data_IF_773143358168
#
_entry.id   IF_773143358168
#
_cell.length_a   1.000
_cell.length_b   1.000
_cell.length_c   1.000
_cell.angle_alpha   90.00
_cell.angle_beta   90.00
_cell.angle_gamma   90.00
#
_symmetry.space_group_name_H-M   'P 1'
#
loop_
_entity.id
_entity.type
_entity.pdbx_description
1 polymer ?
#
# COMPACT_ATOMS: atom_id res chain seq x y z
N UNK A 1 -22.67 30.25 38.65
CA UNK A 1 -22.35 30.23 37.32
C UNK A 1 -20.68 29.27 36.85
N UNK A 2 -21.06 28.58 35.55
CA UNK A 2 -19.48 28.50 35.20
C UNK A 2 -19.60 28.85 33.64
N UNK A 3 -18.07 28.48 33.51
CA UNK A 3 -17.64 28.97 32.26
C UNK A 3 -18.72 28.02 31.25
N UNK A 4 -18.71 28.72 30.08
CA UNK A 4 -19.89 28.19 28.86
C UNK A 4 -18.77 26.73 28.67
N UNK A 5 -20.15 26.31 28.25
CA UNK A 5 -19.87 24.79 27.52
C UNK A 5 -21.13 24.62 26.54
N UNK A 6 -20.37 23.60 25.42
CA UNK A 6 -21.32 23.10 24.45
C UNK A 6 -21.78 21.84 25.16
N UNK A 7 -23.19 21.86 25.24
CA UNK A 7 -24.20 20.66 25.26
C UNK A 7 -25.41 20.34 25.17
N UNK A 8 -25.66 19.54 24.77
CA UNK A 8 -26.44 18.64 24.63
C UNK A 8 -27.99 18.65 25.28
N UNK A 9 -27.31 17.99 26.59
CA UNK A 9 -27.99 18.23 27.81
C UNK A 9 -27.58 18.79 29.05
N UNK A 10 -28.40 19.08 30.36
CA UNK A 10 -27.82 19.84 30.99
C UNK A 10 -28.71 19.43 32.19
N UNK A 11 -27.84 18.58 33.44
CA UNK A 11 -28.47 17.67 34.03
C UNK A 11 -28.25 19.13 35.21
N UNK A 12 -29.35 19.85 36.05
CA UNK A 12 -29.05 19.73 37.24
C UNK A 12 -29.18 18.97 38.76
N UNK A 13 -28.45 18.51 39.78
CA UNK A 13 -28.57 17.59 40.56
C UNK A 13 -27.79 18.46 42.18
N UNK A 14 -29.36 18.59 42.93
CA UNK A 14 -29.14 18.93 44.10
C UNK A 14 -28.85 18.24 44.82
N UNK A 15 -27.70 18.88 45.03
CA UNK A 15 -27.12 17.40 46.53
C UNK A 15 -27.04 17.84 48.00
N UNK A 16 -28.06 19.25 48.27
CA UNK A 16 -28.36 19.28 49.54
C UNK A 16 -29.62 20.18 49.04
N UNK A 17 -30.55 19.49 50.31
CA UNK A 17 -32.09 20.27 50.33
C UNK A 17 -32.02 20.53 52.01
N UNK A 18 -33.11 21.71 51.67
CA UNK A 18 -33.66 22.11 53.31
C UNK A 18 -34.13 21.21 53.85
N UNK A 19 -34.12 20.74 55.20
CA UNK A 19 -34.67 19.49 56.21
C UNK A 19 -35.26 20.29 56.89
N UNK A 20 -35.75 21.44 56.95
CA UNK A 20 -36.27 22.36 58.23
C UNK A 20 -37.65 22.82 57.90
N UNK A 21 -38.42 21.65 57.09
CA UNK A 21 -39.94 21.98 57.00
C UNK A 21 -40.19 21.35 58.08
N UNK A 22 -41.76 22.06 58.62
CA UNK A 22 -42.36 21.36 59.95
C UNK A 22 -42.90 20.33 59.76
N UNK A 23 -43.08 19.28 58.43
CA UNK A 23 -43.50 18.31 58.61
C UNK A 23 -42.28 17.25 58.63
N UNK A 24 -41.22 17.33 58.48
CA UNK A 24 -39.94 16.72 58.49
C UNK A 24 -39.78 16.05 57.35
N UNK A 25 -40.04 16.43 56.06
CA UNK A 25 -40.05 15.66 55.19
C UNK A 25 -39.17 16.42 54.05
N UNK A 26 -37.93 15.91 53.75
CA UNK A 26 -37.32 16.76 52.78
C UNK A 26 -37.66 16.82 51.46
N UNK A 27 -37.69 18.33 50.94
CA UNK A 27 -38.51 18.31 49.84
C UNK A 27 -37.13 19.69 49.19
N UNK A 28 -36.45 19.28 47.92
CA UNK A 28 -36.55 20.26 47.40
C UNK A 28 -37.51 21.33 46.06
N UNK A 29 -37.62 21.80 45.83
CA UNK A 29 -39.10 22.96 44.97
C UNK A 29 -37.66 23.53 43.97
N UNK A 30 -37.66 23.41 43.17
CA UNK A 30 -37.37 24.15 41.74
C UNK A 30 -38.32 25.01 41.30
N UNK A 31 -38.51 26.71 41.37
CA UNK A 31 -39.48 27.45 40.54
C UNK A 31 -39.63 27.58 39.03
N UNK A 32 -38.17 27.95 39.08
CA UNK A 32 -37.35 28.03 37.90
C UNK A 32 -35.88 27.40 37.54
N UNK A 33 -35.59 26.92 36.07
CA UNK A 33 -34.37 27.02 35.65
C UNK A 33 -34.50 27.71 34.50
N UNK A 34 -32.88 28.66 34.35
CA UNK A 34 -32.80 28.98 32.76
C UNK A 34 -31.63 29.08 32.81
N UNK A 35 -31.96 28.54 31.66
CA UNK A 35 -29.88 28.62 30.89
C UNK A 35 -29.79 29.25 29.97
N UNK A 36 -28.66 30.57 30.33
CA UNK A 36 -28.44 31.48 29.69
C UNK A 36 -27.40 30.86 28.51
N UNK A 37 -27.49 31.46 27.04
CA UNK A 37 -26.63 31.25 25.88
C UNK A 37 -25.01 32.38 26.50
N UNK A 38 -24.29 31.68 26.36
CA UNK A 38 -22.79 32.28 26.32
C UNK A 38 -23.40 34.16 25.62
N UNK A 39 -23.24 34.92 26.12
CA UNK A 39 -22.80 36.45 25.22
C UNK A 39 -21.73 36.50 24.71
N UNK A 40 -20.47 35.73 24.81
CA UNK A 40 -19.49 35.65 23.80
C UNK A 40 -20.30 34.81 22.78
N UNK A 41 -20.40 35.50 21.50
CA UNK A 41 -20.45 35.18 19.84
C UNK A 41 -19.64 33.40 19.85
N UNK A 42 -20.40 32.33 20.22
CA UNK A 42 -19.15 31.01 19.55
C UNK A 42 -19.16 31.33 18.26
N UNK A 43 -18.10 31.71 17.81
CA UNK A 43 -17.19 32.19 16.49
C UNK A 43 -17.09 30.38 15.98
N UNK A 44 -18.23 30.04 15.77
CA UNK A 44 -18.31 28.52 15.11
C UNK A 44 -17.10 28.80 14.10
N UNK A 45 -15.99 27.98 13.79
CA UNK A 45 -15.03 27.70 12.50
C UNK A 45 -15.78 27.52 11.45
N UNK A 46 -16.19 28.40 10.23
CA UNK A 46 -16.76 27.96 9.06
C UNK A 46 -16.03 27.64 7.85
N UNK A 47 -14.77 27.41 8.41
CA UNK A 47 -13.76 26.76 7.56
C UNK A 47 -13.49 25.10 7.21
N UNK A 48 -14.07 24.57 6.23
CA UNK A 48 -14.23 23.35 5.96
C UNK A 48 -12.45 23.35 5.11
N UNK A 49 -11.53 23.69 5.54
CA UNK A 49 -10.11 23.56 4.63
C UNK A 49 -9.87 22.63 5.57
N UNK A 50 -8.23 22.54 4.53
CA UNK A 50 -7.41 21.60 5.06
C UNK A 50 -6.52 22.62 5.45
N UNK A 51 -5.93 22.09 6.52
CA UNK A 51 -4.68 22.53 7.18
C UNK A 51 -3.49 21.52 7.19
N UNK A 52 -3.69 20.66 7.09
CA UNK A 52 -2.53 19.93 6.83
C UNK A 52 -2.76 18.19 6.26
N UNK A 53 -1.80 17.77 5.27
CA UNK A 53 -1.84 16.38 4.69
C UNK A 53 -0.87 15.63 4.12
N UNK A 54 -0.81 14.71 4.96
CA UNK A 54 0.51 13.97 4.81
C UNK A 54 -0.09 12.12 4.03
N UNK A 55 0.84 12.31 2.90
CA UNK A 55 0.79 10.63 2.32
C UNK A 55 1.76 10.46 2.01
N UNK A 56 1.68 9.05 2.92
CA UNK A 56 2.75 8.32 2.88
C UNK A 56 3.89 8.67 3.69
N UNK A 57 4.09 9.49 5.40
CA UNK A 57 4.44 10.01 5.53
C UNK A 57 5.42 11.54 5.42
N UNK A 58 4.93 11.84 3.57
CA UNK A 58 5.27 13.41 3.03
C UNK A 58 4.49 14.11 2.97
N UNK A 59 4.49 15.57 3.68
CA UNK A 59 3.87 16.22 3.69
C UNK A 59 4.05 16.85 2.39
N UNK A 60 2.27 17.06 2.15
CA UNK A 60 1.75 17.93 0.67
C UNK A 60 1.57 19.25 1.02
N UNK A 61 2.56 20.06 -0.57
CA UNK A 61 2.27 21.21 -0.15
C UNK A 61 1.20 22.26 -0.34
N UNK A 62 1.32 23.49 0.72
CA UNK A 62 -0.03 24.45 1.04
C UNK A 62 -0.77 24.80 -0.97
N UNK A 63 0.46 25.25 -1.17
CA UNK A 63 -0.44 25.34 -2.67
C UNK A 63 -1.15 24.16 -3.28
N UNK A 64 -0.91 23.33 -3.50
CA UNK A 64 -1.23 22.30 -3.65
C UNK A 64 -3.07 21.50 -2.74
N UNK A 65 -2.83 21.58 -1.10
CA UNK A 65 -3.97 21.58 -0.52
C UNK A 65 -5.11 22.82 -1.16
N UNK A 66 -4.68 23.66 -1.54
CA UNK A 66 -5.59 25.20 -2.38
C UNK A 66 -6.13 24.61 -3.55
N UNK A 67 -5.29 23.74 -4.59
CA UNK A 67 -6.06 23.37 -5.43
C UNK A 67 -7.02 22.26 -5.51
N UNK A 68 -6.65 21.52 -4.02
CA UNK A 68 -8.29 20.83 -3.87
C UNK A 68 -7.82 19.35 -3.92
N UNK A 69 -6.93 18.97 -4.73
CA UNK A 69 -6.49 17.41 -5.35
C UNK A 69 -4.98 17.62 -5.18
N UNK A 70 -4.48 16.40 -5.52
CA UNK A 70 -3.12 15.30 -5.57
C UNK A 70 -2.92 14.33 -6.69
N UNK A 71 -1.74 14.55 -7.28
CA UNK A 71 -1.96 13.50 -8.27
C UNK A 71 -0.38 12.58 -7.71
N UNK A 72 -0.57 11.40 -7.50
CA UNK A 72 0.53 10.60 -7.14
C UNK A 72 0.66 9.34 -7.53
N UNK A 73 1.95 9.35 -8.40
CA UNK A 73 1.99 7.32 -8.42
C UNK A 73 2.26 6.72 -7.63
N UNK A 74 2.38 6.80 -6.39
CA UNK A 74 2.10 5.91 -5.37
C UNK A 74 1.28 5.23 -4.79
N UNK A 75 1.57 3.81 -4.56
CA UNK A 75 0.91 3.28 -3.73
C UNK A 75 0.53 3.74 -2.45
N UNK A 76 -0.56 4.60 -2.09
CA UNK A 76 -0.75 5.02 -0.68
C UNK A 76 -1.27 3.67 0.42
N UNK A 77 -0.08 4.19 1.17
CA UNK A 77 -0.71 2.66 2.71
C UNK A 77 -0.80 3.92 4.00
N UNK A 78 -0.66 5.28 4.03
CA UNK A 78 -1.27 5.96 5.02
C UNK A 78 -1.39 7.47 4.17
N UNK A 79 -2.48 7.89 5.19
CA UNK A 79 -2.83 9.21 4.50
C UNK A 79 -3.39 9.59 5.93
N UNK A 80 -2.79 10.77 6.62
CA UNK A 80 -2.94 11.76 7.56
C UNK A 80 -3.69 13.31 7.12
N UNK A 81 -4.56 13.45 7.65
CA UNK A 81 -5.07 14.69 7.58
C UNK A 81 -5.77 15.56 8.32
N UNK A 82 -5.38 16.97 8.65
CA UNK A 82 -6.09 18.07 9.80
C UNK A 82 -6.98 19.02 9.06
N UNK A 83 -8.16 19.17 9.53
CA UNK A 83 -9.21 20.31 9.25
C UNK A 83 -8.10 21.51 9.62
N UNK A 84 -8.57 22.92 9.35
CA UNK A 84 -8.37 24.12 9.81
C UNK A 84 -9.50 23.81 10.94
N UNK A 85 -8.93 24.66 12.17
CA UNK A 85 -9.32 24.93 13.42
C UNK A 85 -10.13 23.64 13.93
N UNK A 86 -11.99 23.46 14.09
CA UNK A 86 -12.02 22.71 14.85
C UNK A 86 -12.92 21.89 13.58
N UNK A 87 -12.71 21.81 12.24
CA UNK A 87 -13.07 20.95 11.02
C UNK A 87 -12.75 19.69 11.27
N UNK A 88 -14.20 18.65 11.13
CA UNK A 88 -13.76 17.71 10.83
C UNK A 88 -13.41 16.70 9.68
N UNK A 89 -12.77 15.63 9.88
CA UNK A 89 -11.62 15.04 8.68
C UNK A 89 -12.39 13.75 8.64
N UNK A 90 -12.54 13.28 7.70
CA UNK A 90 -12.97 11.60 7.25
C UNK A 90 -11.91 11.76 5.70
N UNK A 91 -11.21 10.01 6.22
CA UNK A 91 -10.76 9.80 5.10
C UNK A 91 -11.21 8.32 4.64
N UNK A 92 -12.08 8.46 3.32
CA UNK A 92 -12.52 7.14 2.49
C UNK A 92 -11.64 6.43 1.76
N UNK A 93 -11.86 5.31 2.06
CA UNK A 93 -10.95 4.19 1.34
C UNK A 93 -10.58 4.60 -0.07
N UNK A 94 -9.61 4.02 -1.22
CA UNK A 94 -9.80 4.06 -2.45
C UNK A 94 -11.28 3.54 -3.09
N UNK A 95 -11.20 4.18 -4.11
CA UNK A 95 -12.54 4.11 -4.90
C UNK A 95 -12.05 4.40 -6.39
N UNK A 96 -12.44 4.04 -7.24
CA UNK A 96 -12.19 4.05 -8.68
C UNK A 96 -10.43 5.09 -8.75
N UNK A 97 -9.55 4.40 -7.83
CA UNK A 97 -8.15 5.20 -8.24
C UNK A 97 -7.94 6.46 -7.35
N UNK A 98 -9.08 6.69 -6.36
CA UNK A 98 -9.34 7.85 -5.85
C UNK A 98 -9.49 7.22 -4.20
N UNK A 99 -8.56 8.31 -3.50
CA UNK A 99 -8.74 8.42 -2.20
C UNK A 99 -9.74 10.12 -1.95
N UNK A 100 -10.75 9.87 -1.22
CA UNK A 100 -11.78 11.20 -0.93
C UNK A 100 -10.86 11.62 0.65
N UNK A 101 -11.00 12.88 0.83
CA UNK A 101 -10.39 13.41 2.46
C UNK A 101 -11.47 14.16 2.28
N UNK A 102 -12.66 14.33 3.27
CA UNK A 102 -13.95 14.96 3.54
C UNK A 102 -13.88 15.88 4.58
N UNK A 103 -13.72 16.47 4.51
CA UNK A 103 -13.51 18.08 6.09
C UNK A 103 -15.33 18.48 5.46
N UNK A 104 -15.60 18.70 7.13
CA UNK A 104 -16.99 19.33 7.45
C UNK A 104 -16.28 20.35 8.73
N UNK A 105 -16.75 21.80 8.26
CA UNK A 105 -16.87 22.55 9.62
C UNK A 105 -17.33 22.80 10.68
N UNK A 106 -17.03 23.22 11.97
CA UNK A 106 -17.19 22.94 13.15
C UNK A 106 -18.83 23.50 12.72
N UNK A 107 -19.66 24.39 12.64
CA UNK A 107 -20.85 24.87 12.23
C UNK A 107 -21.68 23.41 11.59
N UNK A 108 -21.08 22.49 10.89
CA UNK A 108 -21.55 21.54 9.91
C UNK A 108 -22.39 21.94 9.09
N UNK A 109 -22.34 23.32 8.59
CA UNK A 109 -22.54 23.97 7.33
C UNK A 109 -21.88 24.10 5.80
N UNK A 110 -20.37 23.80 6.20
CA UNK A 110 -19.83 23.73 5.14
C UNK A 110 -18.55 22.48 4.69
N UNK A 111 -18.93 21.77 3.56
CA UNK A 111 -17.88 20.44 3.50
C UNK A 111 -17.19 20.61 2.27
N UNK A 112 -16.41 20.19 2.36
CA UNK A 112 -15.01 19.75 1.01
C UNK A 112 -14.92 18.88 1.01
N UNK A 113 -14.43 18.32 -0.43
CA UNK A 113 -13.76 17.62 -0.79
C UNK A 113 -12.48 17.44 -1.23
N UNK A 114 -11.52 17.07 -1.08
CA UNK A 114 -10.07 16.92 -1.66
C UNK A 114 -9.81 15.60 -1.63
N UNK A 115 -9.20 15.55 -3.20
CA UNK A 115 -9.29 14.04 -4.25
C UNK A 115 -7.58 13.93 -3.75
N UNK A 116 -7.04 12.73 -3.55
CA UNK A 116 -6.00 12.45 -4.04
C UNK A 116 -6.05 11.19 -4.87
N UNK A 117 -5.74 11.83 -6.29
CA UNK A 117 -5.89 11.05 -7.51
C UNK A 117 -4.29 9.61 -7.30
N UNK A 118 -4.86 8.35 -6.98
CA UNK A 118 -3.76 7.29 -7.39
C UNK A 118 -3.15 7.27 -8.59
N UNK A 119 -3.80 7.98 -9.80
CA UNK A 119 -3.05 7.73 -11.12
C UNK A 119 -4.02 6.23 -11.66
N UNK A 120 -4.21 6.22 -12.72
CA UNK A 120 -4.65 5.07 -13.54
C UNK A 120 -3.72 3.85 -12.86
N UNK A 121 -4.07 2.43 -12.41
CA UNK A 121 -3.28 1.07 -12.68
C UNK A 121 -1.69 1.71 -13.40
N UNK A 122 -0.66 2.16 -12.81
CA UNK A 122 0.07 2.41 -13.66
C UNK A 122 0.90 0.98 -13.30
N UNK A 123 0.41 0.00 -15.22
CA UNK A 123 1.52 -0.93 -15.92
C UNK A 123 2.56 -0.48 -15.61
N UNK A 124 3.34 -0.20 -14.65
CA UNK A 124 5.00 -0.29 -14.30
C UNK A 124 5.68 -1.13 -15.56
N UNK A 125 6.22 -0.47 -16.09
CA UNK A 125 6.79 -0.94 -17.23
C UNK A 125 7.61 -2.29 -16.65
N UNK A 126 7.77 -3.46 -17.45
CA UNK A 126 8.71 -4.71 -16.74
C UNK A 126 9.33 -4.58 -16.26
N UNK A 127 10.48 -3.33 -16.46
CA UNK A 127 11.80 -2.65 -16.37
C UNK A 127 11.84 -1.70 -15.02
N UNK A 128 10.45 -1.36 -14.63
CA UNK A 128 10.31 -0.36 -13.47
C UNK A 128 11.32 -0.48 -12.38
N UNK A 129 11.83 0.03 -11.50
CA UNK A 129 12.90 -0.24 -10.24
C UNK A 129 11.34 0.06 -9.14
N UNK A 130 10.56 0.11 -9.24
CA UNK A 130 9.72 1.16 -8.23
C UNK A 130 9.33 -0.13 -7.08
N UNK A 131 8.66 -1.23 -7.71
CA UNK A 131 8.51 -2.36 -6.91
C UNK A 131 9.47 -3.22 -6.74
N UNK A 132 10.93 -3.25 -7.05
CA UNK A 132 12.14 -3.99 -6.73
C UNK A 132 12.40 -4.24 -4.81
N UNK A 133 12.69 -5.24 -5.03
CA UNK A 133 13.13 -5.50 -3.24
C UNK A 133 14.28 -5.68 -3.36
N UNK A 134 14.93 -4.57 -2.16
CA UNK A 134 15.93 -3.86 -2.55
C UNK A 134 17.25 -5.40 -2.53
N UNK A 135 17.93 -5.08 -3.48
CA UNK A 135 18.93 -6.13 -3.24
C UNK A 135 20.31 -6.32 -2.14
N UNK A 136 20.30 -5.13 -1.52
CA UNK A 136 20.96 -4.85 0.06
C UNK A 136 20.59 -6.11 1.05
N UNK A 137 19.07 -6.33 0.68
CA UNK A 137 17.66 -6.90 1.88
C UNK A 137 18.13 -8.57 1.52
N UNK A 138 19.14 -8.61 0.42
CA UNK A 138 18.78 -10.56 -0.35
C UNK A 138 20.49 -11.15 0.28
N UNK A 139 19.99 -12.07 0.51
CA UNK A 139 21.29 -13.47 0.29
C UNK A 139 21.59 -13.90 -0.94
N UNK A 140 22.54 -14.46 -2.01
CA UNK A 140 22.38 -14.56 -2.89
C UNK A 140 22.90 -16.49 -2.65
N UNK A 141 22.44 -17.25 -3.25
CA UNK A 141 22.84 -18.73 -2.99
C UNK A 141 22.59 -18.83 -5.11
N UNK A 142 23.66 -20.23 -5.23
CA UNK A 142 23.72 -20.60 -6.92
C UNK A 142 23.84 -21.84 -6.92
N UNK A 143 23.79 -22.72 -7.62
CA UNK A 143 23.90 -23.91 -8.10
C UNK A 143 25.51 -24.11 -8.59
N UNK A 144 25.96 -23.40 -8.80
CA UNK A 144 27.52 -22.59 -9.35
C UNK A 144 28.34 -21.24 -9.95
N UNK A 145 29.29 -20.91 -9.44
CA UNK A 145 29.77 -20.07 -9.86
C UNK A 145 31.06 -19.87 -10.30
N UNK A 146 31.64 -18.97 -11.14
CA UNK A 146 32.97 -18.85 -12.05
C UNK A 146 33.18 -17.83 -11.09
N UNK A 147 34.27 -18.60 -10.04
CA UNK A 147 35.04 -17.78 -8.74
C UNK A 147 36.32 -17.01 -9.54
N UNK A 148 37.12 -18.13 -10.68
CA UNK A 148 38.11 -17.26 -11.77
C UNK A 148 37.52 -16.05 -12.53
N UNK A 149 36.44 -15.50 -12.67
CA UNK A 149 36.02 -15.07 -13.32
C UNK A 149 37.12 -13.55 -13.68
N UNK A 150 36.54 -12.87 -14.80
CA UNK A 150 36.96 -11.55 -14.82
C UNK A 150 36.89 -10.32 -13.86
N UNK A 151 37.14 -9.09 -14.02
CA UNK A 151 36.68 -8.26 -13.25
C UNK A 151 35.14 -7.68 -13.19
N UNK A 152 34.71 -8.41 -14.61
CA UNK A 152 33.14 -8.02 -15.00
C UNK A 152 32.19 -9.32 -14.89
N UNK A 153 32.73 -10.07 -14.11
CA UNK A 153 31.91 -12.11 -14.98
C UNK A 153 32.22 -12.88 -14.33
N UNK A 154 31.78 -13.70 -13.58
CA UNK A 154 31.85 -14.68 -12.70
C UNK A 154 30.63 -15.02 -11.43
N UNK A 155 31.33 -14.20 -10.41
CA UNK A 155 31.15 -13.83 -9.25
C UNK A 155 29.15 -14.03 -8.98
N UNK A 156 28.51 -15.01 -8.02
CA UNK A 156 27.08 -14.01 -8.05
C UNK A 156 26.91 -13.06 -7.45
N UNK A 157 27.35 -12.46 -7.05
CA UNK A 157 27.49 -10.81 -6.34
C UNK A 157 26.68 -10.31 -7.50
N UNK A 158 27.50 -10.20 -9.01
CA UNK A 158 27.47 -9.51 -9.88
C UNK A 158 25.69 -9.35 -10.32
N UNK A 159 24.75 -10.22 -10.25
CA UNK A 159 23.57 -10.67 -10.57
C UNK A 159 22.73 -10.07 -9.67
N UNK A 160 22.95 -9.13 -8.51
CA UNK A 160 22.31 -8.23 -8.21
C UNK A 160 23.19 -6.95 -7.27
N UNK A 161 24.26 -6.49 -8.05
CA UNK A 161 25.38 -5.25 -8.15
C UNK A 161 24.35 -3.90 -8.38
N UNK A 162 23.52 -3.86 -9.51
CA UNK A 162 22.99 -2.60 -10.25
C UNK A 162 23.60 -2.26 -11.22
N UNK A 163 25.12 -3.38 -11.54
CA UNK A 163 25.85 -3.01 -12.52
C UNK A 163 25.12 -3.86 -13.92
N UNK A 164 24.32 -3.33 -14.70
CA UNK A 164 24.00 -4.44 -16.07
C UNK A 164 25.43 -4.72 -17.02
N UNK A 165 26.68 -4.14 -16.56
CA UNK A 165 27.70 -3.89 -17.30
C UNK A 165 28.92 -5.93 -16.62
N UNK A 166 28.59 -6.11 -15.49
CA UNK A 166 28.87 -7.18 -14.25
C UNK A 166 27.41 -8.05 -14.89
N UNK A 167 28.12 -9.70 -15.30
CA UNK A 167 26.90 -10.04 -14.76
C UNK A 167 27.89 -11.80 -14.42
N UNK A 168 27.11 -12.16 -13.42
CA UNK A 168 27.06 -13.83 -12.69
C UNK A 168 27.39 -14.46 -14.03
N UNK A 169 27.69 -15.46 -13.88
CA UNK A 169 28.14 -17.14 -14.73
C UNK A 169 28.24 -17.95 -13.97
N UNK A 170 27.77 -19.04 -14.01
CA UNK A 170 27.75 -20.27 -13.62
C UNK A 170 29.27 -21.03 -14.11
N UNK A 171 29.60 -21.97 -13.09
CA UNK A 171 31.34 -22.61 -13.60
C UNK A 171 31.35 -22.51 -15.01
N UNK A 172 32.57 -22.06 -15.46
CA UNK A 172 32.88 -22.49 -16.78
C UNK A 172 33.30 -23.82 -17.35
N UNK A 173 33.10 -24.80 -16.56
CA UNK A 173 33.33 -26.31 -16.63
C UNK A 173 31.67 -26.56 -16.81
N UNK A 174 31.45 -27.14 -17.54
CA UNK A 174 29.72 -27.49 -18.06
C UNK A 174 29.35 -28.17 -16.55
N UNK A 175 28.43 -28.24 -16.03
CA UNK A 175 27.47 -28.68 -15.08
C UNK A 175 26.32 -29.08 -15.46
N UNK A 176 25.23 -30.45 -14.64
CA UNK A 176 24.06 -30.21 -15.02
C UNK A 176 23.02 -29.60 -15.14
N UNK A 177 22.11 -29.49 -15.96
CA UNK A 177 20.95 -28.29 -16.07
C UNK A 177 20.00 -28.84 -14.48
N UNK A 178 20.36 -29.67 -13.78
CA UNK A 178 19.98 -29.28 -12.48
C UNK A 178 20.93 -28.69 -11.49
N UNK A 179 21.99 -28.19 -11.77
CA UNK A 179 23.07 -26.93 -11.36
C UNK A 179 22.67 -25.76 -11.58
N UNK A 180 21.74 -26.06 -12.71
CA UNK A 180 21.60 -23.74 -13.19
C UNK A 180 20.66 -23.25 -12.86
N UNK A 181 20.79 -22.69 -11.58
CA UNK A 181 19.97 -22.31 -10.55
C UNK A 181 20.86 -20.98 -9.97
N UNK A 182 20.27 -19.88 -9.27
CA UNK A 182 20.41 -18.88 -8.49
C UNK A 182 18.94 -18.75 -7.44
N UNK A 183 19.34 -18.33 -6.30
CA UNK A 183 18.02 -18.28 -5.50
C UNK A 183 18.68 -16.75 -4.59
N UNK A 184 17.41 -16.63 -3.79
CA UNK A 184 17.36 -15.32 -2.90
C UNK A 184 17.11 -15.89 -1.66
N UNK A 185 17.60 -15.40 -0.51
CA UNK A 185 16.86 -15.48 0.94
C UNK A 185 16.80 -13.83 1.00
N UNK A 186 15.50 -13.33 1.56
CA UNK A 186 15.11 -11.88 1.96
C UNK A 186 15.32 -11.77 3.21
N UNK A 187 15.66 -10.31 3.47
CA UNK A 187 15.83 -10.16 5.07
C UNK A 187 14.27 -10.41 5.78
N UNK A 188 13.08 -10.73 5.25
CA UNK A 188 11.80 -11.31 5.84
C UNK A 188 11.09 -11.67 4.74
N UNK A 189 9.77 -12.24 5.28
CA UNK A 189 8.81 -12.83 4.57
C UNK A 189 8.40 -11.88 3.56
N UNK A 190 7.95 -11.60 2.40
CA UNK A 190 7.68 -10.35 1.52
C UNK A 190 6.86 -11.14 0.36
N UNK A 191 5.70 -10.30 0.03
CA UNK A 191 4.78 -10.77 -0.85
C UNK A 191 5.07 -10.28 -2.45
N UNK A 192 5.20 -11.20 -3.09
CA UNK A 192 5.63 -11.42 -3.96
C UNK A 192 5.35 -11.24 -5.36
N UNK A 193 4.84 -11.45 -6.76
CA UNK A 193 4.54 -11.06 -7.76
C UNK A 193 5.41 -11.98 -9.28
N UNK A 194 6.28 -11.39 -9.23
CA UNK A 194 7.38 -11.38 -10.40
C UNK A 194 8.82 -11.95 -9.99
N UNK A 195 9.56 -12.55 -10.61
CA UNK A 195 10.60 -12.06 -10.84
C UNK A 195 11.84 -11.44 -11.93
N UNK A 196 12.44 -10.22 -12.45
CA UNK A 196 12.89 -9.87 -13.59
C UNK A 196 13.80 -10.46 -13.53
N UNK A 197 14.59 -10.33 -15.00
CA UNK A 197 15.92 -11.49 -15.58
C UNK A 197 16.56 -10.34 -16.62
N UNK A 198 17.43 -10.14 -16.40
CA UNK A 198 18.49 -9.28 -17.50
C UNK A 198 19.58 -10.31 -17.97
N UNK A 199 19.18 -10.88 -18.97
CA UNK A 199 20.73 -11.57 -19.14
C UNK A 199 22.34 -11.05 -19.59
N UNK A 200 23.16 -11.99 -19.94
CA UNK A 200 24.19 -11.24 -20.17
C UNK A 200 24.26 -9.79 -20.91
N UNK A 201 25.93 -9.18 -20.40
CA UNK A 201 25.44 -8.27 -21.83
C UNK A 201 25.42 -8.37 -23.22
N UNK A 202 25.26 -7.45 -24.54
CA UNK A 202 25.27 -7.92 -25.68
C UNK A 202 26.58 -8.15 -26.08
N UNK A 203 26.92 -9.68 -26.96
CA UNK A 203 28.45 -9.78 -27.46
C UNK A 203 28.48 -11.88 -27.48
N UNK A 204 27.69 -11.79 -26.33
CA UNK A 204 27.10 -13.47 -26.20
C UNK A 204 26.16 -13.54 -25.76
N UNK A 205 25.62 -15.08 -25.76
CA UNK A 205 24.11 -15.37 -25.76
C UNK A 205 24.35 -16.51 -24.53
N UNK A 206 25.45 -17.13 -23.73
CA UNK A 206 25.91 -18.21 -23.29
C UNK A 206 24.91 -18.43 -21.66
N UNK A 207 24.31 -18.72 -21.61
CA UNK A 207 23.84 -19.16 -20.43
C UNK A 207 22.49 -18.47 -20.21
N UNK A 208 22.28 -17.90 -21.10
CA UNK A 208 20.70 -16.95 -21.22
C UNK A 208 19.94 -18.59 -21.27
N UNK A 209 18.91 -18.13 -20.43
CA UNK A 209 17.71 -18.76 -19.81
C UNK A 209 16.44 -19.14 -21.18
N UNK A 210 16.19 -19.94 -21.50
CA UNK A 210 15.05 -20.16 -22.73
C UNK A 210 14.19 -20.72 -22.19
N UNK A 211 13.49 -21.54 -20.90
CA UNK A 211 13.04 -22.26 -20.02
C UNK A 211 13.13 -22.10 -18.72
N UNK A 212 12.19 -21.88 -18.03
CA UNK A 212 12.54 -21.39 -16.58
C UNK A 212 11.71 -22.23 -15.70
N UNK A 213 12.15 -22.05 -14.24
CA UNK A 213 10.42 -22.26 -13.46
C UNK A 213 11.54 -20.85 -12.47
N UNK A 214 10.37 -20.50 -11.83
CA UNK A 214 10.65 -19.22 -10.96
C UNK A 214 9.72 -20.44 -9.61
N UNK A 215 10.79 -20.74 -8.22
CA UNK A 215 10.33 -21.86 -7.13
C UNK A 215 10.22 -21.33 -5.67
N UNK A 216 9.31 -20.97 -4.87
CA UNK A 216 9.73 -20.42 -3.84
C UNK A 216 9.60 -21.26 -2.87
N UNK A 217 9.67 -21.42 -1.53
CA UNK A 217 10.21 -22.41 -0.27
C UNK A 217 10.07 -21.08 0.81
N UNK A 218 9.48 -22.13 2.08
CA UNK A 218 9.39 -21.42 3.17
C UNK A 218 11.04 -21.77 4.25
N UNK A 219 11.60 -22.33 3.64
CA UNK A 219 13.01 -23.42 4.52
C UNK A 219 14.12 -23.12 3.97
N UNK A 220 13.73 -22.35 2.38
CA UNK A 220 15.41 -22.59 1.64
C UNK A 220 15.41 -24.05 0.99
N UNK A 221 14.80 -25.44 1.40
CA UNK A 221 14.83 -26.87 1.19
C UNK A 221 14.33 -26.98 0.56
N UNK A 222 12.64 -26.77 0.29
CA UNK A 222 11.98 -27.82 -0.11
C UNK A 222 11.00 -26.84 -1.14
N UNK A 223 11.65 -26.85 -2.35
CA UNK A 223 11.13 -26.06 -3.22
C UNK A 223 9.64 -26.01 -4.08
N UNK A 224 8.06 -24.93 -4.12
CA UNK A 224 7.50 -25.14 -5.01
C UNK A 224 7.75 -24.42 -5.99
N UNK A 225 6.86 -24.65 -7.36
CA UNK A 225 6.78 -24.13 -8.89
C UNK A 225 6.09 -22.91 -8.22
N UNK A 226 6.19 -21.20 -8.37
CA UNK A 226 5.67 -20.46 -8.13
C UNK A 226 4.97 -19.64 -9.75
N UNK A 227 6.03 -20.43 -10.39
CA UNK A 227 5.37 -19.80 -12.25
C UNK A 227 6.70 -20.77 -13.12
N UNK A 228 6.24 -20.51 -14.27
CA UNK A 228 6.99 -20.94 -15.26
C UNK A 228 6.70 -20.27 -16.68
N UNK A 229 7.78 -20.70 -17.34
CA UNK A 229 7.89 -20.05 -19.06
C UNK A 229 8.96 -20.07 -19.55
N UNK A 230 8.75 -19.44 -21.12
CA UNK A 230 10.08 -19.15 -22.28
C UNK A 230 10.66 -18.00 -22.50
N UNK A 231 11.46 -18.04 -22.74
CA UNK A 231 12.17 -16.94 -22.91
C UNK A 231 13.11 -16.65 -24.45
N UNK A 232 12.56 -15.62 -25.17
CA UNK A 232 13.93 -15.34 -26.32
C UNK A 232 15.21 -14.83 -25.61
N UNK A 233 16.04 -15.54 -26.69
CA UNK A 233 17.65 -15.11 -26.23
C UNK A 233 18.48 -13.67 -26.61
N UNK A 234 17.24 -12.56 -27.09
CA UNK A 234 17.67 -11.49 -26.57
C UNK A 234 18.05 -10.65 -25.20
N UNK A 235 18.78 -9.76 -25.79
CA UNK A 235 19.37 -8.47 -24.40
C UNK A 235 18.69 -8.03 -23.47
N UNK A 236 16.96 -8.12 -23.80
CA UNK A 236 16.68 -7.04 -22.82
C UNK A 236 15.75 -7.64 -21.72
N UNK A 237 15.44 -6.88 -20.67
CA UNK A 237 14.64 -7.83 -19.51
C UNK A 237 13.88 -8.70 -19.66
N UNK A 238 13.61 -9.75 -19.30
CA UNK A 238 12.75 -10.71 -19.18
C UNK A 238 11.91 -10.74 -17.79
N UNK A 239 10.68 -10.91 -18.13
CA UNK A 239 9.78 -10.54 -16.45
C UNK A 239 8.99 -12.48 -16.38
N UNK A 240 9.47 -12.98 -15.49
CA UNK A 240 8.81 -14.68 -15.12
C UNK A 240 7.52 -14.05 -13.70
N UNK A 241 6.28 -13.80 -14.27
CA UNK A 241 5.36 -13.54 -13.65
C UNK A 241 4.92 -15.16 -13.02
N UNK A 242 4.70 -14.38 -11.47
CA UNK A 242 4.07 -15.81 -10.79
C UNK A 242 2.73 -16.40 -10.73
N UNK A 243 2.72 -17.52 -10.63
CA UNK A 243 0.95 -18.12 -10.61
C UNK A 243 -0.13 -17.12 -10.31
N UNK A 244 0.04 -16.94 -9.06
CA UNK A 244 -0.30 -15.75 -7.81
C UNK A 244 0.63 -15.35 -7.13
N UNK A 245 0.60 -13.66 -6.27
CA UNK A 245 1.09 -13.61 -5.16
C UNK A 245 1.45 -14.55 -4.12
N UNK A 246 2.87 -14.60 -3.83
CA UNK A 246 3.32 -15.35 -2.77
C UNK A 246 4.05 -14.52 -2.08
N UNK A 247 3.43 -15.17 -0.15
CA UNK A 247 4.64 -14.30 0.34
C UNK A 247 5.46 -15.61 0.74
N UNK A 248 6.68 -15.28 0.31
CA UNK A 248 8.22 -15.99 1.16
C UNK A 248 9.36 -15.13 1.44
N UNK A 249 10.23 -16.20 2.19
CA UNK A 249 11.60 -15.25 2.34
C UNK A 249 12.41 -15.95 1.49
N UNK A 250 12.48 -17.47 0.30
CA UNK A 250 13.24 -18.29 -0.25
C UNK A 250 12.40 -17.81 -1.74
N UNK A 251 13.14 -17.25 -2.71
CA UNK A 251 12.41 -17.39 -4.55
C UNK A 251 13.91 -18.35 -5.08
N UNK A 252 13.71 -18.88 -5.94
CA UNK A 252 14.97 -19.02 -6.83
C UNK A 252 14.23 -19.62 -8.39
N UNK A 253 14.75 -18.61 -9.28
CA UNK A 253 15.29 -19.20 -10.11
C UNK A 253 15.85 -20.10 -10.70
N UNK A 254 14.97 -21.41 -11.86
CA UNK A 254 16.42 -22.90 -12.01
C UNK A 254 15.92 -22.57 -13.35
N UNK A 255 16.93 -22.70 -14.18
CA UNK A 255 17.00 -22.93 -15.56
C UNK A 255 15.81 -24.26 -15.62
N UNK A 256 15.46 -24.68 -16.79
CA UNK A 256 15.13 -25.49 -17.19
C UNK A 256 15.91 -26.12 -19.00
N UNK A 257 15.52 -24.92 -19.48
CA UNK A 257 16.84 -24.78 -20.89
C UNK A 257 17.44 -23.34 -20.72
N UNK A 258 18.90 -23.49 -21.35
CA UNK A 258 20.13 -22.68 -21.27
C UNK A 258 20.40 -22.57 -22.73
N UNK A 259 20.62 -21.44 -23.45
CA UNK A 259 21.14 -21.13 -24.26
C UNK A 259 22.80 -21.41 -24.59
N UNK A 260 23.73 -21.86 -25.05
CA UNK A 260 25.04 -21.86 -25.17
C UNK A 260 25.60 -22.16 -26.69
N UNK A 261 26.77 -21.00 -27.37
CA UNK A 261 27.28 -21.65 -28.49
C UNK A 261 27.65 -23.28 -28.38
N UNK A 262 28.41 -23.45 -27.17
CA UNK A 262 29.17 -24.70 -27.20
C UNK A 262 28.00 -26.04 -27.14
N UNK A 263 27.14 -26.01 -27.37
CA UNK A 263 25.55 -26.38 -26.90
C UNK A 263 24.86 -26.45 -25.46
N UNK A 264 23.75 -26.26 -26.03
CA UNK A 264 22.10 -25.92 -25.05
C UNK A 264 22.82 -26.64 -23.53
N UNK A 265 22.36 -26.05 -22.43
CA UNK A 265 21.77 -26.65 -21.08
C UNK A 265 23.32 -26.82 -20.43
N UNK A 266 24.19 -25.81 -20.60
CA UNK A 266 25.87 -26.07 -19.81
C UNK A 266 26.04 -25.26 -19.03
N UNK A 267 25.82 -23.45 -19.02
CA UNK A 267 25.54 -22.84 -18.66
C UNK A 267 24.44 -22.16 -18.12
N UNK A 268 24.51 -21.19 -16.83
CA UNK A 268 23.58 -20.25 -16.91
C UNK A 268 24.72 -18.61 -16.55
N UNK A 269 23.77 -17.69 -16.60
CA UNK A 269 24.22 -16.19 -16.40
C UNK A 269 23.06 -15.52 -16.19
N UNK A 270 23.35 -14.20 -15.88
CA UNK A 270 22.59 -12.78 -15.61
C UNK A 270 23.50 -11.97 -15.32
N UNK A 271 23.30 -10.65 -15.87
CA UNK A 271 23.39 -9.21 -15.53
C UNK A 271 23.43 -8.94 -14.14
N UNK A 272 21.19 -9.00 -14.26
CA UNK A 272 21.17 -8.74 -13.25
C UNK A 272 19.33 -9.48 -13.18
N UNK A 273 19.13 -9.92 -11.83
CA UNK A 273 18.19 -10.57 -11.42
C UNK A 273 17.45 -9.67 -9.98
N UNK A 274 15.76 -9.24 -10.10
CA UNK A 274 14.96 -8.42 -9.06
C UNK A 274 14.04 -8.96 -9.05
N UNK A 275 13.69 -9.40 -7.51
CA UNK A 275 12.34 -9.71 -6.94
C UNK A 275 11.48 -8.52 -7.10
N UNK A 276 10.24 -8.54 -7.56
CA UNK A 276 9.32 -7.37 -8.05
C UNK A 276 7.88 -7.89 -6.53
N UNK A 277 8.32 -6.75 -5.64
CA UNK A 277 6.96 -6.62 -4.74
C UNK A 277 5.47 -7.28 -5.17
N UNK A 278 4.68 -8.00 -4.56
CA UNK A 278 3.35 -7.56 -5.42
C UNK A 278 2.11 -6.19 -4.68
N UNK A 279 2.08 -5.44 -5.79
CA UNK A 279 0.75 -4.57 -5.26
C UNK A 279 -0.02 -5.20 -4.02
N UNK A 280 0.05 -4.78 -3.08
CA UNK A 280 -0.77 -4.91 -1.74
C UNK A 280 -2.42 -4.29 -2.35
N UNK A 281 -3.32 -5.49 -3.44
CA UNK A 281 -4.50 -4.94 -3.22
C UNK A 281 -4.95 -5.30 -1.85
N UNK A 282 -6.19 -4.73 -1.55
CA UNK A 282 -6.54 -5.07 -0.12
C UNK A 282 -7.98 -5.38 -0.74
N UNK A 283 -8.32 -6.90 -1.06
CA UNK A 283 -8.77 -7.40 -1.21
C UNK A 283 -10.11 -6.98 -0.35
N UNK A 284 -10.88 -6.38 -1.18
CA UNK A 284 -12.00 -6.08 -0.06
C UNK A 284 -13.40 -6.90 -0.28
N UNK A 285 -13.55 -8.05 -1.59
CA UNK A 285 -14.21 -8.86 -1.68
C UNK A 285 -15.25 -9.81 -0.76
N UNK A 286 -14.16 -9.37 0.66
CA UNK A 286 -14.84 -9.90 1.77
C UNK A 286 -15.05 -8.73 2.86
N UNK A 287 -15.06 -7.34 2.47
CA UNK A 287 -15.27 -6.44 3.47
C UNK A 287 -17.38 -6.53 3.70
N UNK A 288 -17.54 -6.93 4.80
CA UNK A 288 -19.04 -6.79 5.26
C UNK A 288 -19.09 -5.07 5.44
N UNK A 289 -19.94 -4.27 4.38
CA UNK A 289 -20.43 -3.09 4.64
C UNK A 289 -21.54 -2.97 5.17
N UNK A 290 -21.46 -2.79 6.59
CA UNK A 290 -22.56 -2.47 7.41
C UNK A 290 -23.13 -1.08 7.07
N UNK A 291 -24.00 -0.95 6.53
CA UNK A 291 -24.71 0.34 6.47
C UNK A 291 -25.74 0.52 7.54
N UNK A 292 -25.71 1.34 8.19
CA UNK A 292 -26.51 1.64 9.45
C UNK A 292 -27.72 1.29 9.39
N UNK A 293 -28.61 0.63 10.25
CA UNK A 293 -30.05 0.59 9.74
C UNK A 293 -31.05 1.65 9.33
N UNK A 294 -30.54 2.72 9.64
CA UNK A 294 -31.00 3.95 9.96
C UNK A 294 -30.25 5.05 9.44
N UNK A 295 -30.58 5.71 8.24
CA UNK A 295 -30.12 7.08 7.56
C UNK A 295 -31.20 8.01 8.20
N UNK A 296 -30.74 8.73 9.22
CA UNK A 296 -31.55 10.02 9.60
C UNK A 296 -31.06 11.09 8.48
N UNK A 297 -31.72 11.65 8.02
CA UNK A 297 -32.13 13.00 7.03
C UNK A 297 -32.47 14.03 7.74
N UNK A 298 -31.73 14.73 7.87
CA UNK A 298 -31.82 16.06 8.89
C UNK A 298 -32.85 16.89 8.15
N UNK A 299 -33.52 17.09 6.98
CA UNK A 299 -34.33 18.01 6.76
C UNK A 299 -35.14 17.17 5.50
N UNK A 300 -36.34 16.57 5.84
CA UNK A 300 -37.30 16.37 4.74
C UNK A 300 -38.51 17.34 4.60
N UNK A 301 -38.42 18.24 3.08
CA UNK A 301 -39.48 19.04 3.24
C UNK A 301 -40.45 19.16 1.91
N UNK A 302 -41.77 19.26 1.55
CA UNK A 302 -42.73 18.78 0.68
C UNK A 302 -42.07 18.63 -0.44
N UNK A 303 -41.49 19.38 -1.01
CA UNK A 303 -40.32 19.96 -2.09
C UNK A 303 -39.43 18.63 -2.46
N UNK A 304 -39.21 17.98 -1.60
CA UNK A 304 -37.62 16.94 -1.49
C UNK A 304 -37.96 15.40 -0.70
N UNK A 305 -38.94 14.99 -1.43
CA UNK A 305 -39.25 13.50 -0.77
C UNK A 305 -37.96 13.11 -1.30
N UNK A 306 -37.20 12.40 -0.19
CA UNK A 306 -36.57 11.59 0.12
C UNK A 306 -37.01 10.14 -0.60
N UNK A 307 -36.48 9.32 -2.41
CA UNK A 307 -36.17 8.74 -2.66
C UNK A 307 -35.78 7.64 -2.17
N UNK A 308 -35.65 6.21 -1.80
CA UNK A 308 -34.37 5.61 -1.45
C UNK A 308 -34.42 4.21 -2.71
N UNK A 309 -33.40 4.29 -3.39
CA UNK A 309 -33.65 2.80 -3.60
C UNK A 309 -32.57 1.82 -3.27
N UNK A 310 -33.31 1.16 -2.67
CA UNK A 310 -32.24 0.32 -2.04
C UNK A 310 -31.77 -0.99 -3.52
N UNK A 311 -30.63 -0.19 -4.17
CA UNK A 311 -29.98 -1.51 -4.86
C UNK A 311 -29.65 -2.82 -4.06
N UNK A 312 -29.37 -4.02 -4.54
CA UNK A 312 -29.07 -4.96 -3.79
C UNK A 312 -27.79 -5.33 -4.98
N UNK A 313 -26.42 -4.73 -3.87
CA UNK A 313 -25.30 -5.11 -4.10
C UNK A 313 -25.12 -6.83 -4.17
N UNK A 314 -24.94 -7.39 -5.08
CA UNK A 314 -23.82 -9.01 -5.03
C UNK A 314 -23.08 -9.06 -5.25
#
# INVERSE_FOLDING_TARGET
DFAPVGATFVKVTVTNADTTTPSGVVCAGLTEIELKTATSKFVTNTSAALSSLTVNGTKVSDSVLAAGSYNTPAIIADVKAEGEGNASVTVLPAHDNVIRVITESEDHVTRKTFTINLGTEQEFPADSDERDYPAADMTVTVGSEQTSGTATEGPKKFAVDGNTSTYWHSNWTPTTVNDLWIAFELQKPTKLDALRYLPRPAGSKNGSVTEYKVQVSDDGTNWTDAGSGTWTTDYGWKLAEFNQPVTTKHVRLKAVHTYADSGNDKFMSASEIRLRKAVDTTDISGATVTVPAKLTVDRVDADHPATFATKDVT
#
